data_IF_005781357014
#
_entry.id   IF_005781357014
#
_cell.length_a   1.000
_cell.length_b   1.000
_cell.length_c   1.000
_cell.angle_alpha   90.00
_cell.angle_beta   90.00
_cell.angle_gamma   90.00
#
_symmetry.space_group_name_H-M   'P 1'
#
loop_
_entity.id
_entity.type
_entity.pdbx_description
1 polymer ?
#
# COMPACT_ATOMS: atom_id res chain seq x y z
N UNK A 1 -52.95 -25.23 4.09
CA UNK A 1 -52.33 -24.61 5.38
C UNK A 1 -50.90 -23.65 4.51
N UNK A 2 -51.07 -22.72 4.64
CA UNK A 2 -50.25 -21.70 4.03
C UNK A 2 -48.91 -21.84 5.12
N UNK A 3 -47.46 -21.58 4.49
CA UNK A 3 -46.58 -20.42 5.12
C UNK A 3 -46.68 -20.03 6.34
N UNK A 4 -45.02 -19.70 7.13
CA UNK A 4 -43.73 -19.54 6.72
C UNK A 4 -42.77 -19.76 7.18
N UNK A 5 -41.75 -20.00 5.97
CA UNK A 5 -40.42 -19.89 7.37
C UNK A 5 -39.32 -18.86 5.89
N UNK A 6 -39.89 -17.80 5.78
CA UNK A 6 -38.63 -16.78 4.80
C UNK A 6 -38.02 -16.52 5.90
N UNK A 7 -37.04 -16.33 6.89
CA UNK A 7 -36.18 -15.22 7.80
C UNK A 7 -34.75 -16.92 7.71
N UNK A 8 -33.81 -16.09 7.41
CA UNK A 8 -32.64 -15.16 7.50
C UNK A 8 -31.58 -14.92 6.45
N UNK A 9 -32.08 -14.64 5.49
CA UNK A 9 -31.09 -14.04 4.25
C UNK A 9 -31.00 -12.50 5.30
N UNK A 10 -29.71 -11.84 5.20
CA UNK A 10 -29.19 -10.85 6.16
C UNK A 10 -29.08 -10.14 6.93
N UNK A 11 -27.97 -11.00 8.20
CA UNK A 11 -27.75 -10.52 8.83
C UNK A 11 -25.91 -10.35 9.76
N UNK A 12 -25.13 -10.35 8.78
CA UNK A 12 -23.54 -10.72 8.95
C UNK A 12 -22.61 -9.98 7.84
N UNK A 13 -23.10 -8.78 6.95
CA UNK A 13 -21.76 -8.56 6.21
C UNK A 13 -21.54 -7.04 5.95
N UNK A 14 -22.14 -6.48 7.64
CA UNK A 14 -21.79 -4.91 7.32
C UNK A 14 -20.11 -4.65 8.37
N UNK A 15 -20.34 -5.55 9.48
CA UNK A 15 -19.22 -4.91 10.59
C UNK A 15 -17.57 -5.33 10.25
N UNK A 16 -17.59 -6.55 9.62
CA UNK A 16 -16.21 -6.72 9.13
C UNK A 16 -15.00 -6.31 7.87
N UNK A 17 -15.89 -5.27 6.82
CA UNK A 17 -15.25 -5.19 5.58
C UNK A 17 -14.46 -3.54 6.63
N UNK A 18 -14.73 -2.62 7.34
CA UNK A 18 -14.57 -1.40 7.48
C UNK A 18 -13.09 -1.89 8.52
N UNK A 19 -13.56 -2.70 9.09
CA UNK A 19 -12.19 -2.96 10.55
C UNK A 19 -10.70 -3.73 9.50
N UNK A 20 -11.36 -4.18 8.60
CA UNK A 20 -9.92 -5.38 7.87
C UNK A 20 -9.40 -4.14 6.89
N UNK A 21 -10.18 -2.74 6.17
CA UNK A 21 -9.76 -1.86 5.56
C UNK A 21 -8.87 -1.44 6.32
N UNK A 22 -9.02 -0.78 7.94
CA UNK A 22 -8.74 -0.36 8.84
C UNK A 22 -7.20 -1.01 9.37
N UNK A 23 -6.96 -2.03 9.28
CA UNK A 23 -6.16 -2.79 9.83
C UNK A 23 -5.13 -3.03 8.70
N UNK A 24 -5.66 -3.20 7.65
CA UNK A 24 -4.79 -3.09 6.26
C UNK A 24 -4.19 -1.89 5.98
N UNK A 25 -4.60 -0.67 6.57
CA UNK A 25 -3.76 0.88 6.08
C UNK A 25 -2.71 0.63 6.88
N UNK A 26 -2.91 0.68 8.71
CA UNK A 26 -1.63 0.42 9.54
C UNK A 26 -0.96 -0.74 8.94
N UNK A 27 -0.95 -1.56 8.50
CA UNK A 27 0.20 -3.07 7.93
C UNK A 27 1.13 -2.09 7.03
N UNK A 28 0.26 -1.22 6.16
CA UNK A 28 0.91 -0.50 5.25
C UNK A 28 1.42 0.74 5.78
N UNK A 29 1.15 1.63 6.77
CA UNK A 29 2.06 2.62 7.84
C UNK A 29 3.08 1.81 8.23
N UNK A 30 3.03 0.85 8.69
CA UNK A 30 4.30 -0.23 9.40
C UNK A 30 4.99 -0.31 8.31
N UNK A 31 4.61 -0.69 7.30
CA UNK A 31 5.82 -1.28 5.71
C UNK A 31 6.38 0.18 5.61
N UNK A 32 5.85 1.12 5.24
CA UNK A 32 6.50 2.26 4.90
C UNK A 32 7.29 3.07 5.49
N UNK A 33 6.38 3.04 7.42
CA UNK A 33 7.39 3.30 8.05
C UNK A 33 8.83 2.73 8.57
N UNK A 34 9.28 1.22 7.97
CA UNK A 34 10.16 0.52 8.37
C UNK A 34 11.24 1.00 7.12
N UNK A 35 10.65 0.82 5.67
CA UNK A 35 11.50 1.05 4.57
C UNK A 35 12.23 2.97 4.93
N UNK A 36 11.28 3.48 5.20
CA UNK A 36 11.55 5.18 5.43
C UNK A 36 12.93 5.10 6.57
N UNK A 37 13.04 4.18 7.63
CA UNK A 37 13.84 4.08 8.80
C UNK A 37 15.66 3.24 8.10
N UNK A 38 15.14 2.35 7.37
CA UNK A 38 16.35 1.46 7.05
C UNK A 38 16.74 1.75 6.04
N UNK A 39 15.94 2.24 5.11
CA UNK A 39 16.12 2.44 3.48
C UNK A 39 16.61 3.66 3.28
N UNK A 40 18.28 3.89 2.92
CA UNK A 40 18.86 5.29 2.36
C UNK A 40 18.03 5.85 1.51
N UNK A 41 18.24 4.85 0.61
CA UNK A 41 18.21 4.99 -0.95
C UNK A 41 15.98 5.32 -1.13
N UNK A 42 15.52 4.62 0.17
CA UNK A 42 13.70 5.11 0.17
C UNK A 42 13.69 6.15 0.22
N UNK A 43 14.00 7.05 1.38
CA UNK A 43 13.94 8.12 2.05
C UNK A 43 14.25 9.01 0.24
N UNK A 44 15.37 8.90 -0.09
CA UNK A 44 15.45 9.81 -1.28
C UNK A 44 14.33 9.93 -2.13
N UNK A 45 14.28 8.40 -2.63
CA UNK A 45 12.42 8.89 -3.84
C UNK A 45 11.28 9.18 -2.59
N UNK A 46 11.46 8.89 -1.42
CA UNK A 46 10.47 10.21 -0.53
C UNK A 46 9.95 11.51 -0.86
N UNK A 47 11.61 12.06 -0.87
CA UNK A 47 11.54 13.63 -1.07
C UNK A 47 11.65 13.62 -2.36
N UNK A 48 12.11 12.88 -3.62
CA UNK A 48 11.67 13.02 -4.70
C UNK A 48 10.26 13.24 -5.10
N UNK A 49 9.38 12.35 -4.59
CA UNK A 49 7.92 12.54 -4.42
C UNK A 49 7.26 13.16 -3.94
N UNK A 50 7.63 13.92 -2.81
CA UNK A 50 7.43 15.59 -2.50
C UNK A 50 8.02 16.47 -3.22
N UNK A 51 8.56 16.43 -4.14
CA UNK A 51 8.65 17.61 -5.70
C UNK A 51 8.12 17.08 -6.44
N UNK A 52 8.26 15.87 -7.25
CA UNK A 52 7.92 15.88 -8.53
C UNK A 52 6.19 15.65 -7.84
N UNK A 53 5.69 15.19 -6.95
CA UNK A 53 4.20 15.05 -7.13
C UNK A 53 3.64 16.82 -6.97
N UNK A 54 3.92 17.71 -6.14
CA UNK A 54 3.08 19.25 -6.67
C UNK A 54 3.54 19.47 -7.79
N UNK A 55 5.02 19.32 -8.18
CA UNK A 55 5.21 20.04 -9.39
C UNK A 55 4.25 19.52 -10.86
N UNK A 56 4.18 17.94 -10.82
CA UNK A 56 3.21 17.69 -11.83
C UNK A 56 1.55 18.37 -11.73
N UNK A 57 1.31 18.32 -10.19
CA UNK A 57 -0.17 18.92 -10.40
C UNK A 57 0.08 20.57 -10.50
N UNK A 58 1.38 21.30 -10.73
CA UNK A 58 1.28 22.47 -11.23
C UNK A 58 1.66 23.04 -12.44
N UNK A 59 2.35 21.66 -13.40
CA UNK A 59 2.61 22.08 -14.88
C UNK A 59 1.04 21.75 -15.63
N UNK A 60 1.01 22.69 -16.73
CA UNK A 60 -0.28 22.68 -17.54
C UNK A 60 -0.45 21.76 -18.67
N UNK A 61 -0.25 20.68 -18.29
CA UNK A 61 -0.58 19.57 -18.70
C UNK A 61 -1.70 18.69 -18.39
N UNK A 62 -2.35 18.07 -19.16
CA UNK A 62 -3.63 16.73 -19.30
C UNK A 62 -3.76 16.28 -17.94
N UNK A 63 -5.10 16.67 -18.13
CA UNK A 63 -5.83 15.18 -16.43
C UNK A 63 -4.70 13.99 -16.53
N UNK A 64 -4.67 13.51 -17.68
CA UNK A 64 -4.02 11.98 -17.95
C UNK A 64 -2.54 12.05 -17.68
N UNK A 65 -1.98 13.25 -18.13
CA UNK A 65 -0.31 13.79 -18.42
C UNK A 65 -0.04 13.98 -16.68
N UNK A 66 -0.82 14.35 -16.21
CA UNK A 66 -0.75 14.58 -14.73
C UNK A 66 -0.95 13.26 -13.86
N UNK A 67 -1.88 12.18 -14.24
CA UNK A 67 -2.05 11.01 -13.81
C UNK A 67 -0.75 10.14 -14.46
N UNK A 68 -0.15 10.25 -15.37
CA UNK A 68 0.56 9.58 -15.77
C UNK A 68 2.11 9.61 -15.12
N UNK A 69 2.16 10.79 -15.04
CA UNK A 69 3.46 11.29 -13.93
C UNK A 69 3.32 11.31 -12.75
N UNK A 70 2.59 11.48 -11.47
CA UNK A 70 2.05 11.01 -10.51
C UNK A 70 2.54 9.21 -10.49
N UNK A 71 1.67 8.91 -11.40
CA UNK A 71 1.52 6.88 -11.18
C UNK A 71 2.99 6.76 -11.15
N UNK A 72 3.56 7.39 -12.48
CA UNK A 72 5.17 6.96 -12.59
C UNK A 72 5.84 6.76 -11.34
N UNK A 73 5.99 8.22 -10.65
CA UNK A 73 6.70 8.76 -8.86
C UNK A 73 6.13 7.64 -7.95
N UNK A 74 5.01 7.23 -8.08
CA UNK A 74 4.41 6.07 -7.10
C UNK A 74 4.66 4.53 -7.31
N UNK A 75 4.66 4.38 -8.76
CA UNK A 75 5.25 2.84 -8.67
C UNK A 75 6.67 2.51 -8.82
N UNK A 76 7.57 3.77 -8.55
CA UNK A 76 8.88 3.51 -8.25
C UNK A 76 8.75 3.32 -6.55
N UNK A 77 8.11 4.18 -6.04
CA UNK A 77 8.01 3.89 -4.73
C UNK A 77 7.35 2.37 -4.09
N UNK A 78 6.53 1.80 -5.15
CA UNK A 78 5.79 0.68 -4.77
C UNK A 78 6.92 -0.39 -5.58
N UNK A 79 7.47 -0.10 -6.31
CA UNK A 79 8.65 -1.33 -6.68
C UNK A 79 9.87 -1.39 -5.51
N UNK A 80 10.33 -0.14 -5.10
CA UNK A 80 10.88 -0.75 -4.05
C UNK A 80 10.87 -0.69 -2.29
N UNK A 81 9.66 -0.42 -2.38
CA UNK A 81 8.67 -1.54 -0.80
C UNK A 81 8.68 -2.99 -1.19
N UNK A 82 8.08 -3.38 -2.39
CA UNK A 82 8.45 -4.60 -2.85
C UNK A 82 9.67 -5.18 -2.84
N UNK A 83 11.09 -4.69 -3.14
CA UNK A 83 12.07 -4.70 -3.07
C UNK A 83 12.34 -5.24 -1.88
N UNK A 84 12.51 -4.18 -0.84
CA UNK A 84 12.66 -4.42 0.72
C UNK A 84 11.97 -5.76 1.41
N UNK A 85 10.85 -5.55 1.32
CA UNK A 85 9.76 -6.83 1.86
C UNK A 85 10.28 -8.25 0.91
N UNK A 86 10.55 -8.09 0.25
CA UNK A 86 10.78 -9.43 -0.61
C UNK A 86 12.30 -9.82 0.31
N UNK A 87 13.52 -9.05 0.02
CA UNK A 87 15.06 -8.60 0.91
C UNK A 87 14.43 -9.26 1.97
N UNK A 88 13.52 -8.72 3.01
CA UNK A 88 13.69 -9.26 4.41
C UNK A 88 12.66 -10.39 4.49
N UNK A 89 12.27 -10.90 3.44
CA UNK A 89 11.10 -11.97 3.79
C UNK A 89 12.74 -13.35 3.39
N UNK A 90 13.57 -13.32 2.49
CA UNK A 90 14.25 -14.26 2.06
C UNK A 90 15.71 -13.63 2.95
N UNK A 91 15.87 -12.89 3.67
CA UNK A 91 16.77 -12.88 4.83
C UNK A 91 16.53 -13.86 5.88
N UNK A 92 14.83 -13.68 6.52
CA UNK A 92 14.24 -14.01 7.13
C UNK A 92 14.21 -15.85 7.23
N UNK A 93 14.37 -16.12 6.01
CA UNK A 93 14.21 -17.35 5.89
C UNK A 93 15.56 -18.56 5.76
N UNK A 94 16.42 -17.06 5.10
CA UNK A 94 18.15 -17.83 5.31
C UNK A 94 18.42 -18.00 6.90
N UNK A 95 17.97 -17.16 7.74
CA UNK A 95 18.22 -17.22 9.09
C UNK A 95 17.95 -18.80 9.78
N UNK A 96 16.88 -18.85 9.00
CA UNK A 96 16.33 -20.11 9.90
C UNK A 96 17.45 -21.49 9.67
N UNK A 97 17.74 -21.25 8.43
CA UNK A 97 18.46 -22.59 7.81
C UNK A 97 19.76 -22.57 8.13
N UNK A 98 19.91 -21.80 8.90
CA UNK A 98 21.71 -22.23 9.33
C UNK A 98 21.91 -22.17 11.08
N UNK A 99 22.15 -23.16 11.49
CA UNK A 99 22.72 -23.73 13.02
C UNK A 99 23.98 -23.11 13.03
#
# INVERSE_FOLDING_TARGET
MTDPTTHEASSFKGKTGLKRVWNAFFYSMAGFSAAFKNEDAFRQEVLLALILIPLALFLPVTGVGKALMIGAVLLVLMVELLNSAIEATVDRVSIELHP
#
